data_IF_579589801691
#
_entry.id   IF_579589801691
#
_cell.length_a   1.000
_cell.length_b   1.000
_cell.length_c   1.000
_cell.angle_alpha   90.00
_cell.angle_beta   90.00
_cell.angle_gamma   90.00
#
_symmetry.space_group_name_H-M   'P 1'
#
loop_
_entity.id
_entity.type
_entity.pdbx_description
1 polymer ?
#
# COMPACT_ATOMS: atom_id res chain seq x y z
N UNK A 1 26.49 -42.94 51.53
CA UNK A 1 26.33 -41.76 49.76
C UNK A 1 24.80 -41.25 49.39
N UNK A 2 25.51 -39.67 49.46
CA UNK A 2 24.47 -38.92 49.35
C UNK A 2 24.31 -38.33 47.95
N UNK A 3 23.54 -38.80 47.00
CA UNK A 3 23.71 -38.30 45.81
C UNK A 3 22.85 -36.71 45.75
N UNK A 4 23.33 -35.54 45.03
CA UNK A 4 23.02 -34.44 44.85
C UNK A 4 21.69 -34.13 44.16
N UNK A 5 20.85 -33.61 44.73
CA UNK A 5 19.38 -33.10 44.60
C UNK A 5 19.99 -31.91 43.70
N UNK A 6 20.87 -31.50 43.12
CA UNK A 6 21.08 -30.20 42.56
C UNK A 6 20.95 -30.10 41.38
N UNK A 7 20.94 -31.37 40.47
CA UNK A 7 21.48 -31.16 39.12
C UNK A 7 19.94 -31.36 38.27
N UNK A 8 19.27 -32.03 38.79
CA UNK A 8 17.45 -32.09 38.16
C UNK A 8 16.52 -30.28 37.72
N UNK A 9 17.09 -29.91 38.87
CA UNK A 9 16.21 -28.53 38.75
C UNK A 9 17.03 -27.40 37.85
N UNK A 10 18.17 -27.50 37.14
CA UNK A 10 18.79 -26.68 35.92
C UNK A 10 18.41 -26.98 34.49
N UNK A 11 18.01 -28.27 34.40
CA UNK A 11 17.91 -29.01 33.27
C UNK A 11 16.18 -28.53 32.94
N UNK A 12 15.42 -28.60 33.85
CA UNK A 12 14.02 -28.25 33.77
C UNK A 12 14.10 -26.79 33.42
N UNK A 13 15.09 -25.72 33.79
CA UNK A 13 14.67 -24.36 33.41
C UNK A 13 15.23 -23.94 32.01
N UNK A 14 16.23 -24.33 31.71
CA UNK A 14 16.71 -24.53 30.09
C UNK A 14 15.63 -24.62 29.09
N UNK A 15 14.56 -25.66 29.21
CA UNK A 15 13.83 -26.19 28.17
C UNK A 15 12.85 -25.29 28.03
N UNK A 16 12.35 -24.60 29.14
CA UNK A 16 11.04 -23.64 29.14
C UNK A 16 11.68 -22.84 28.13
N UNK A 17 12.88 -22.05 28.08
CA UNK A 17 13.11 -21.18 27.86
C UNK A 17 13.09 -20.67 26.33
N UNK A 18 13.52 -22.20 25.80
CA UNK A 18 13.53 -22.28 24.29
C UNK A 18 12.61 -23.07 23.55
N UNK A 19 11.46 -22.85 24.01
CA UNK A 19 9.81 -23.23 23.62
C UNK A 19 9.07 -21.67 23.45
N UNK A 20 9.90 -20.61 24.53
CA UNK A 20 8.66 -19.24 24.17
C UNK A 20 9.55 -18.46 22.85
N UNK A 21 10.39 -18.90 22.32
CA UNK A 21 10.96 -18.24 21.35
C UNK A 21 10.34 -18.44 19.77
N UNK A 22 9.46 -19.67 20.13
CA UNK A 22 9.21 -20.41 18.74
C UNK A 22 7.60 -20.13 18.44
N UNK A 23 7.28 -19.22 19.42
CA UNK A 23 5.57 -18.89 19.50
C UNK A 23 5.88 -17.28 18.83
N UNK A 24 7.13 -16.59 19.32
CA UNK A 24 6.80 -15.36 18.60
C UNK A 24 7.03 -14.92 17.04
N UNK A 25 7.28 -16.16 16.35
CA UNK A 25 7.67 -16.10 14.77
C UNK A 25 6.22 -15.67 14.18
N UNK A 26 5.05 -16.68 14.78
CA UNK A 26 3.73 -17.32 14.32
C UNK A 26 3.07 -15.89 14.00
N UNK A 27 3.32 -14.74 14.79
CA UNK A 27 2.36 -13.82 14.64
C UNK A 27 2.20 -13.02 13.63
N UNK A 28 3.36 -12.66 12.85
CA UNK A 28 3.38 -12.28 12.00
C UNK A 28 2.97 -12.04 10.25
N UNK A 29 2.54 -13.57 10.70
CA UNK A 29 1.82 -14.65 9.60
C UNK A 29 0.35 -14.40 9.39
N UNK A 30 -0.25 -13.76 10.16
CA UNK A 30 -2.07 -13.37 9.77
C UNK A 30 -1.99 -12.22 9.27
N UNK A 31 -2.58 -12.63 7.90
CA UNK A 31 -3.02 -12.09 6.47
C UNK A 31 -4.07 -11.08 7.24
N UNK A 32 -4.01 -9.81 6.81
CA UNK A 32 -4.82 -8.80 7.08
C UNK A 32 -6.29 -9.59 7.10
N UNK A 33 -7.60 -9.82 7.84
CA UNK A 33 -8.73 -10.33 7.20
C UNK A 33 -9.48 -9.32 6.00
N UNK A 34 -9.21 -9.29 4.63
CA UNK A 34 -9.56 -8.82 3.28
C UNK A 34 -9.04 -8.76 2.23
N UNK A 35 -8.12 -9.68 1.91
CA UNK A 35 -7.11 -10.63 0.66
C UNK A 35 -6.20 -9.17 -0.40
N UNK A 36 -6.11 -7.74 0.88
CA UNK A 36 -5.39 -6.91 0.21
C UNK A 36 -3.79 -6.60 0.69
N UNK A 37 -3.52 -7.97 1.48
CA UNK A 37 -2.08 -7.08 2.45
C UNK A 37 -0.78 -7.00 1.76
N UNK A 38 -1.06 -7.90 0.38
CA UNK A 38 0.22 -8.26 -0.32
C UNK A 38 0.84 -7.14 -1.52
N UNK A 39 -0.32 -6.81 -2.05
CA UNK A 39 -0.70 -5.83 -3.46
C UNK A 39 -0.16 -4.42 -2.84
N UNK A 40 -0.63 -3.87 -1.74
CA UNK A 40 0.33 -2.44 -1.18
C UNK A 40 1.77 -2.92 -0.97
N UNK A 41 2.51 -3.60 -0.64
CA UNK A 41 3.82 -3.89 -0.65
C UNK A 41 4.55 -4.47 -1.92
N UNK A 42 3.83 -4.80 -2.83
CA UNK A 42 4.30 -5.18 -4.23
C UNK A 42 4.40 -4.17 -5.11
N UNK A 43 2.93 -3.40 -5.05
CA UNK A 43 2.96 -1.92 -5.54
C UNK A 43 3.95 -1.14 -5.04
N UNK A 44 4.10 -1.12 -3.99
CA UNK A 44 5.13 0.02 -3.61
C UNK A 44 6.75 -0.31 -4.17
N UNK A 45 6.88 -2.04 -4.23
CA UNK A 45 7.98 -2.00 -4.97
C UNK A 45 8.22 -2.10 -6.50
N UNK A 46 7.18 -1.68 -7.18
CA UNK A 46 7.24 -1.72 -8.09
C UNK A 46 8.33 -1.00 -9.42
N UNK A 47 8.82 -1.50 -10.26
CA UNK A 47 9.17 -0.48 -11.21
C UNK A 47 8.63 0.57 -11.83
N UNK A 48 9.59 2.10 -11.33
CA UNK A 48 8.36 3.26 -11.99
C UNK A 48 7.83 3.60 -10.83
N UNK A 49 7.27 2.80 -9.34
CA UNK A 49 6.34 3.44 -8.49
C UNK A 49 7.13 4.07 -7.61
N UNK A 50 6.55 5.20 -8.05
CA UNK A 50 7.59 6.94 -7.63
C UNK A 50 6.63 6.98 -6.22
N UNK A 51 5.93 6.47 -5.52
CA UNK A 51 5.00 6.16 -4.16
C UNK A 51 3.40 5.92 -3.77
N UNK A 52 3.80 5.28 -2.67
CA UNK A 52 1.94 4.60 -2.74
C UNK A 52 1.95 5.34 -1.19
N UNK A 53 0.66 6.10 -1.20
CA UNK A 53 -0.37 6.99 -0.10
C UNK A 53 -1.56 5.79 -0.15
N UNK A 54 -1.88 5.84 1.37
CA UNK A 54 -3.64 5.29 1.75
C UNK A 54 -4.13 6.10 2.48
N UNK A 55 -5.74 6.45 2.49
CA UNK A 55 -6.60 7.03 3.17
C UNK A 55 -7.98 6.50 3.38
N UNK A 56 -8.50 7.08 3.73
CA UNK A 56 -10.28 6.91 3.84
C UNK A 56 -10.52 8.18 3.68
N UNK A 57 -11.68 8.13 2.38
CA UNK A 57 -12.77 9.15 2.44
C UNK A 57 -14.00 9.63 3.29
N UNK A 58 -14.35 10.72 3.66
CA UNK A 58 -15.75 10.94 4.51
C UNK A 58 -16.73 9.75 4.18
N UNK A 59 -16.65 9.30 3.15
CA UNK A 59 -17.73 8.52 2.59
C UNK A 59 -17.77 6.50 3.01
N UNK A 60 -16.27 6.90 4.23
CA UNK A 60 -15.68 5.28 4.27
C UNK A 60 -14.84 4.25 3.29
N UNK A 61 -14.86 4.96 1.91
CA UNK A 61 -14.23 4.08 0.96
C UNK A 61 -12.72 4.16 1.29
N UNK A 62 -12.13 3.21 1.22
CA UNK A 62 -10.22 3.00 1.47
C UNK A 62 -9.99 3.57 -0.03
N UNK A 63 -8.50 4.15 0.11
CA UNK A 63 -8.28 5.11 -1.31
C UNK A 63 -6.85 4.50 -1.20
N UNK A 64 -6.52 4.00 -2.32
CA UNK A 64 -4.75 4.09 -2.45
C UNK A 64 -4.34 4.82 -3.82
N UNK A 65 -3.53 5.98 -3.24
CA UNK A 65 -2.81 6.74 -4.04
C UNK A 65 -1.79 6.25 -4.78
N UNK A 66 -1.32 6.26 -6.03
CA UNK A 66 -0.08 5.44 -6.36
C UNK A 66 -0.30 6.39 -7.62
N UNK A 67 1.52 6.89 -7.53
CA UNK A 67 2.12 7.47 -8.29
C UNK A 67 3.07 6.76 -9.49
N UNK A 68 3.54 6.59 -10.53
CA UNK A 68 4.02 6.01 -11.45
C UNK A 68 4.69 7.29 -12.07
N UNK A 69 5.99 6.73 -12.65
CA UNK A 69 6.86 7.53 -13.35
C UNK A 69 6.06 7.94 -15.13
N UNK A 70 5.88 6.83 -15.40
CA UNK A 70 5.19 7.03 -16.86
C UNK A 70 3.91 5.79 -17.41
N UNK A 71 3.50 5.95 -18.23
CA UNK A 71 2.25 4.64 -18.91
C UNK A 71 2.92 3.46 -18.75
N UNK A 72 4.39 3.12 -19.20
CA UNK A 72 4.59 2.19 -19.24
C UNK A 72 5.72 1.40 -17.91
N UNK A 73 5.38 2.09 -17.23
CA UNK A 73 5.55 1.82 -15.40
C UNK A 73 3.96 1.12 -14.95
N UNK A 74 3.19 1.90 -15.12
CA UNK A 74 1.67 1.59 -15.02
C UNK A 74 0.97 0.35 -15.34
N UNK A 75 1.26 0.07 -16.49
CA UNK A 75 0.84 -1.17 -17.26
C UNK A 75 1.76 -2.05 -17.01
N UNK A 76 3.21 -1.90 -16.98
CA UNK A 76 3.84 -3.07 -16.05
C UNK A 76 3.65 -3.64 -14.64
N UNK A 77 3.25 -2.82 -14.02
CA UNK A 77 2.78 -3.08 -13.48
C UNK A 77 0.92 -3.91 -12.94
N UNK A 78 0.08 -3.38 -13.66
CA UNK A 78 -0.99 -3.76 -14.49
C UNK A 78 -0.93 -5.15 -15.03
N UNK A 79 0.12 -5.76 -15.15
CA UNK A 79 0.63 -7.15 -15.85
C UNK A 79 0.97 -7.77 -15.14
N UNK A 80 1.39 -7.18 -13.82
CA UNK A 80 2.47 -8.09 -12.99
C UNK A 80 1.58 -9.31 -12.65
N UNK A 81 2.24 -10.69 -12.07
CA UNK A 81 1.53 -11.39 -11.11
C UNK A 81 0.46 -11.08 -9.90
N UNK A 82 1.44 -10.13 -9.61
CA UNK A 82 0.52 -10.09 -8.21
C UNK A 82 -0.91 -9.03 -8.43
N UNK A 83 -0.44 -8.23 -9.28
CA UNK A 83 -2.02 -7.44 -9.51
C UNK A 83 -2.96 -8.76 -10.43
N UNK A 84 -2.45 -8.72 -10.63
CA UNK A 84 -3.21 -10.01 -11.62
C UNK A 84 -3.91 -11.44 -10.65
N UNK A 85 -3.33 -11.83 -9.93
CA UNK A 85 -3.58 -12.91 -9.46
C UNK A 85 -5.32 -11.60 -8.50
N UNK A 86 -4.21 -10.48 -7.52
CA UNK A 86 -5.65 -9.75 -6.73
C UNK A 86 -6.35 -9.86 -7.88
N UNK A 87 -6.54 -9.42 -8.52
CA UNK A 87 -7.59 -8.59 -9.30
C UNK A 87 -8.64 -10.15 -9.91
N UNK A 88 -7.98 -11.22 -10.26
CA UNK A 88 -8.64 -12.48 -10.04
C UNK A 88 -9.40 -12.89 -9.28
N UNK A 89 -8.78 -13.02 -7.73
CA UNK A 89 -9.69 -12.96 -6.72
C UNK A 89 -10.75 -11.80 -6.29
N UNK A 90 -10.67 -10.82 -6.55
CA UNK A 90 -11.88 -10.24 -6.40
C UNK A 90 -13.09 -10.21 -7.74
N UNK A 91 -12.65 -10.48 -8.59
CA UNK A 91 -13.36 -10.37 -10.19
C UNK A 91 -13.27 -11.97 -10.86
N UNK A 92 -13.64 -13.29 -10.45
CA UNK A 92 -13.42 -14.50 -10.76
C UNK A 92 -13.64 -14.66 -12.05
N UNK A 93 -14.61 -14.01 -12.58
CA UNK A 93 -15.81 -14.24 -13.93
C UNK A 93 -15.51 -13.33 -15.04
N UNK A 94 -14.39 -12.02 -14.56
CA UNK A 94 -14.23 -10.96 -15.41
C UNK A 94 -12.61 -11.47 -16.12
N UNK A 95 -12.97 -11.36 -17.48
CA UNK A 95 -11.90 -11.07 -18.36
C UNK A 95 -11.57 -9.47 -18.68
N UNK A 96 -9.91 -9.06 -18.11
CA UNK A 96 -9.44 -7.85 -18.34
C UNK A 96 -8.68 -7.66 -19.74
N UNK A 97 -8.69 -6.47 -20.01
CA UNK A 97 -7.57 -6.02 -21.59
C UNK A 97 -6.44 -6.49 -21.02
N UNK A 98 -6.16 -6.87 -22.38
CA UNK A 98 -4.72 -7.34 -22.56
C UNK A 98 -3.60 -5.57 -22.52
N UNK A 99 -4.18 -4.91 -23.81
CA UNK A 99 -3.92 -3.56 -23.70
C UNK A 99 -4.35 -2.30 -22.80
N UNK A 100 -4.46 -2.36 -21.51
CA UNK A 100 -4.89 -1.05 -20.99
C UNK A 100 -4.36 0.31 -21.43
N UNK A 101 -5.45 1.48 -21.06
CA UNK A 101 -5.02 2.48 -21.43
C UNK A 101 -4.57 2.75 -22.91
N UNK A 102 -5.19 2.73 -24.06
CA UNK A 102 -5.27 2.37 -25.33
C UNK A 102 -5.28 4.03 -25.59
N UNK A 103 -5.77 4.91 -25.12
CA UNK A 103 -5.93 6.04 -25.16
C UNK A 103 -5.09 7.24 -24.79
N UNK A 104 -4.10 6.71 -23.88
CA UNK A 104 -3.69 7.18 -23.00
C UNK A 104 -1.94 7.39 -24.09
N UNK A 105 -1.17 8.83 -24.16
CA UNK A 105 0.10 8.77 -24.82
C UNK A 105 0.71 8.19 -24.21
N UNK A 106 2.17 8.02 -24.71
CA UNK A 106 3.20 6.84 -24.47
C UNK A 106 3.84 8.20 -23.38
N UNK A 107 4.07 9.46 -23.52
CA UNK A 107 4.81 10.06 -23.18
C UNK A 107 4.07 11.43 -21.93
N UNK A 108 3.05 10.68 -21.52
CA UNK A 108 2.10 11.31 -20.58
C UNK A 108 2.49 11.79 -19.50
N UNK A 109 3.75 11.48 -19.20
CA UNK A 109 4.74 11.28 -18.10
C UNK A 109 4.15 10.71 -16.39
N UNK A 110 4.53 11.86 -15.83
CA UNK A 110 3.97 11.07 -13.96
C UNK A 110 2.38 10.99 -14.01
N UNK A 111 2.02 9.65 -13.27
CA UNK A 111 0.42 9.41 -13.49
C UNK A 111 -0.11 9.35 -11.92
N UNK A 112 -0.61 9.33 -11.42
CA UNK A 112 -2.09 9.31 -10.77
C UNK A 112 -2.72 8.31 -10.26
N UNK A 113 -2.53 7.44 -10.53
CA UNK A 113 -3.58 6.42 -9.71
C UNK A 113 -4.57 5.98 -8.52
N UNK A 114 -5.54 6.62 -8.51
CA UNK A 114 -6.37 6.45 -7.13
C UNK A 114 -7.40 5.44 -7.37
N UNK A 115 -7.29 4.40 -6.42
CA UNK A 115 -8.30 3.38 -6.17
C UNK A 115 -8.86 3.22 -5.03
N UNK A 116 -9.99 3.42 -5.50
CA UNK A 116 -10.83 3.53 -4.08
C UNK A 116 -11.68 1.95 -3.98
N UNK A 117 -11.76 1.78 -2.89
CA UNK A 117 -12.45 1.16 -2.56
C UNK A 117 -13.92 0.72 -1.37
N UNK A 118 -14.97 0.40 -1.84
CA UNK A 118 -16.37 0.15 -1.08
C UNK A 118 -16.45 -1.23 -0.58
N UNK A 119 -16.43 -0.92 0.78
CA UNK A 119 -16.54 -2.79 1.46
C UNK A 119 -18.82 -3.03 1.75
N UNK A 120 -18.66 -4.03 1.14
CA UNK A 120 -20.35 -4.07 1.55
C UNK A 120 -20.40 -4.25 3.23
N UNK A 121 -21.40 -4.01 4.18
CA UNK A 121 -21.50 -4.05 5.66
C UNK A 121 -21.15 -5.49 5.74
N UNK A 122 -21.03 -5.51 7.08
CA UNK A 122 -20.48 -7.57 7.48
C UNK A 122 -21.50 -7.45 7.54
N UNK A 123 -21.88 -8.68 7.00
CA UNK A 123 -22.61 -9.92 6.82
C UNK A 123 -22.38 -10.74 8.30
N UNK A 124 -22.96 -11.61 8.68
CA UNK A 124 -22.53 -12.49 10.01
C UNK A 124 -21.27 -13.80 9.22
N UNK A 125 -21.21 -13.57 8.08
CA UNK A 125 -19.87 -14.31 6.86
C UNK A 125 -18.86 -13.75 7.29
N UNK A 126 -18.25 -12.98 7.91
CA UNK A 126 -16.81 -12.09 8.03
C UNK A 126 -16.08 -11.61 7.18
N UNK A 127 -16.37 -12.41 5.94
CA UNK A 127 -15.71 -11.81 4.78
C UNK A 127 -16.43 -10.48 3.91
N UNK A 128 -15.81 -9.12 4.40
CA UNK A 128 -15.85 -7.83 3.66
C UNK A 128 -16.08 -7.70 2.42
N UNK A 129 -16.68 -8.68 1.42
CA UNK A 129 -16.92 -8.59 -0.30
C UNK A 129 -16.83 -6.82 -0.52
N UNK A 130 -16.08 -6.87 -1.82
CA UNK A 130 -15.89 -5.72 -1.86
C UNK A 130 -17.40 -5.14 -2.92
N UNK A 131 -18.27 -3.74 -2.74
CA UNK A 131 -19.27 -3.50 -3.07
C UNK A 131 -18.94 -2.97 -4.19
N UNK A 132 -17.91 -2.15 -4.57
CA UNK A 132 -17.43 -1.37 -5.35
C UNK A 132 -15.81 -0.82 -5.86
N UNK A 133 -15.44 -0.75 -6.59
CA UNK A 133 -13.64 -0.41 -6.90
C UNK A 133 -13.91 0.28 -7.63
N UNK A 134 -13.34 1.71 -7.68
CA UNK A 134 -13.13 2.45 -8.87
C UNK A 134 -11.34 2.83 -9.17
N UNK A 135 -11.04 3.18 -10.33
CA UNK A 135 -9.97 3.16 -10.58
C UNK A 135 -10.05 4.35 -11.49
N UNK A 136 -9.05 5.53 -11.03
CA UNK A 136 -9.26 6.95 -11.90
C UNK A 136 -7.66 7.32 -11.58
N UNK A 137 -7.64 7.82 -13.21
CA UNK A 137 -6.12 8.73 -13.39
C UNK A 137 -6.29 9.96 -13.87
N UNK A 138 -5.04 10.29 -12.87
CA UNK A 138 -4.54 11.90 -12.82
C UNK A 138 -3.49 12.56 -13.32
N UNK A 139 -2.67 13.79 -14.10
CA UNK A 139 -1.61 13.74 -14.31
C UNK A 139 -1.35 14.77 -13.34
N UNK A 140 -0.26 15.81 -12.82
CA UNK A 140 -0.26 16.68 -12.24
C UNK A 140 -0.11 18.29 -13.02
N UNK A 141 -1.14 18.57 -12.94
CA UNK A 141 -0.95 20.02 -13.34
C UNK A 141 0.13 21.07 -13.25
N UNK A 142 0.58 22.26 -13.54
CA UNK A 142 1.72 23.15 -13.28
C UNK A 142 0.83 24.37 -12.53
N UNK A 143 2.19 24.27 -11.50
CA UNK A 143 1.71 25.29 -10.47
C UNK A 143 1.43 24.62 -8.94
N UNK A 144 0.34 25.47 -8.18
CA UNK A 144 0.40 25.02 -7.26
C UNK A 144 1.63 25.70 -5.82
N UNK A 145 0.79 25.81 -4.53
CA UNK A 145 1.74 25.86 -3.26
C UNK A 145 1.70 24.45 -2.17
N UNK A 146 2.99 24.27 -1.77
CA UNK A 146 3.50 23.77 -0.73
C UNK A 146 4.11 24.32 0.40
N UNK A 147 3.26 24.25 1.37
CA UNK A 147 4.29 24.84 2.88
C UNK A 147 4.64 23.35 3.72
N UNK A 148 5.75 23.42 4.00
CA UNK A 148 6.34 22.69 4.88
C UNK A 148 6.43 20.97 4.75
N UNK A 149 5.96 20.51 3.23
CA UNK A 149 5.85 19.46 2.82
C UNK A 149 5.08 19.81 1.69
N UNK A 150 4.28 18.44 0.88
CA UNK A 150 3.30 17.95 -0.12
C UNK A 150 3.15 16.56 0.21
N UNK A 151 1.52 16.52 -0.23
CA UNK A 151 1.36 14.79 -0.64
C UNK A 151 1.96 13.90 -1.55
N UNK A 152 2.24 14.58 -2.64
CA UNK A 152 2.73 13.68 -3.46
C UNK A 152 4.75 13.48 -3.08
N UNK A 153 5.17 12.15 -3.80
CA UNK A 153 6.43 12.04 -3.17
C UNK A 153 7.53 13.24 -4.08
N UNK A 154 8.66 13.55 -3.02
CA UNK A 154 9.52 14.64 -3.49
C UNK A 154 10.02 14.58 -4.80
N UNK A 155 10.44 13.25 -5.58
CA UNK A 155 10.39 12.66 -6.73
C UNK A 155 9.28 12.74 -7.99
N UNK A 156 7.88 13.48 -7.65
CA UNK A 156 7.42 14.06 -8.70
C UNK A 156 7.77 15.16 -8.96
N UNK A 157 7.63 15.86 -10.06
CA UNK A 157 8.18 16.88 -10.66
C UNK A 157 6.97 17.86 -11.17
N UNK A 158 6.45 18.93 -10.59
CA UNK A 158 5.24 19.77 -10.86
C UNK A 158 6.04 20.85 -11.26
N UNK A 159 5.87 21.35 -12.71
CA UNK A 159 6.09 22.65 -13.00
C UNK A 159 5.35 23.62 -12.46
N UNK A 160 6.45 24.43 -11.86
CA UNK A 160 6.16 25.91 -11.20
C UNK A 160 5.34 25.96 -9.85
N UNK A 161 5.58 23.99 -8.95
CA UNK A 161 5.04 24.25 -8.15
C UNK A 161 6.57 25.27 -6.75
N UNK A 162 5.70 26.25 -6.15
CA UNK A 162 5.92 27.08 -5.32
C UNK A 162 5.99 26.16 -3.93
N UNK A 163 7.57 25.77 -3.23
CA UNK A 163 7.75 25.62 -1.81
C UNK A 163 8.22 26.34 -1.11
N UNK A 164 7.54 26.44 0.29
CA UNK A 164 7.76 27.14 1.59
C UNK A 164 7.93 26.66 2.60
N UNK A 165 9.29 26.30 2.82
CA UNK A 165 9.50 25.97 4.40
C UNK A 165 8.52 26.28 5.73
N UNK A 166 7.95 25.68 6.60
CA UNK A 166 7.54 25.89 7.42
C UNK A 166 7.61 26.86 8.58
N UNK A 167 9.23 26.78 8.74
CA UNK A 167 9.72 28.09 9.50
C UNK A 167 9.18 29.61 8.58
N UNK A 168 9.23 29.83 7.67
CA UNK A 168 9.21 31.20 6.59
C UNK A 168 7.59 31.20 6.26
N UNK A 169 6.64 30.19 6.66
CA UNK A 169 5.16 30.41 6.83
C UNK A 169 4.44 31.02 8.24
N UNK A 170 5.20 30.60 9.16
CA UNK A 170 4.67 31.21 10.74
C UNK A 170 5.60 32.30 11.00
N UNK A 171 6.64 32.69 10.45
CA UNK A 171 7.39 34.45 10.57
C UNK A 171 6.14 35.54 10.89
N UNK A 172 6.16 36.21 11.70
CA UNK A 172 5.43 37.39 11.42
C UNK A 172 5.98 37.89 10.38
N UNK A 173 5.08 38.83 9.17
CA UNK A 173 5.77 40.07 8.68
C UNK A 173 5.52 41.35 9.39
N UNK A 174 6.78 41.52 9.71
CA UNK A 174 6.92 42.90 10.71
C UNK A 174 6.78 44.14 9.75
#
# INVERSE_FOLDING_TARGET
MKVSKGRKRLIAAAVALTLFCAWAGAALAQGSPGGFPNVLNALKAAPGCLGVETGRTSSGRRVIFAWFESKKALVDWYHSDVHQRAMKSVFPNTTFDRQPLPELPEDTGTILAIVSVKFAEATEDRSRAISSIGIELYGPLPGGVAVGGRFAPEVVKVRGLREIPIEAATRPTR
#
